data_IF_823610876237
#
_entry.id   IF_823610876237
#
_cell.length_a   1.000
_cell.length_b   1.000
_cell.length_c   1.000
_cell.angle_alpha   90.00
_cell.angle_beta   90.00
_cell.angle_gamma   90.00
#
_symmetry.space_group_name_H-M   'P 1'
#
loop_
_entity.id
_entity.type
_entity.pdbx_description
1 polymer ?
#
# COMPACT_ATOMS: atom_id res chain seq x y z
N UNK A 1 15.62 9.97 -3.45
CA UNK A 1 16.84 9.89 -2.54
C UNK A 1 17.16 8.37 -2.54
N UNK A 2 18.50 7.61 -2.30
CA UNK A 2 18.88 6.79 -2.26
C UNK A 2 17.81 5.72 -1.68
N UNK A 3 17.75 5.91 -0.88
CA UNK A 3 16.58 4.43 0.20
C UNK A 3 15.44 4.22 -0.99
N UNK A 4 15.10 4.91 -1.77
CA UNK A 4 14.14 4.24 -2.67
C UNK A 4 14.33 2.85 -3.72
N UNK A 5 15.55 3.21 -3.91
CA UNK A 5 16.08 1.88 -4.89
C UNK A 5 16.18 0.90 -3.59
N UNK A 6 16.05 0.68 -2.40
CA UNK A 6 15.45 -0.53 -1.95
C UNK A 6 14.40 -0.76 -1.82
N UNK A 7 13.36 0.02 -2.17
CA UNK A 7 11.77 -0.82 -2.40
C UNK A 7 11.72 -0.78 -4.13
N UNK A 8 12.17 -1.05 -4.79
CA UNK A 8 12.37 -1.90 -6.39
C UNK A 8 11.38 -2.66 -6.34
N UNK A 9 10.63 -3.25 -7.59
CA UNK A 9 9.98 -4.61 -7.69
C UNK A 9 10.59 -6.02 -8.14
N UNK A 10 11.18 -5.97 -7.08
CA UNK A 10 12.11 -7.27 -6.69
C UNK A 10 12.39 -8.23 -5.63
N UNK A 11 12.84 -9.17 -5.35
CA UNK A 11 13.29 -9.70 -3.81
C UNK A 11 13.36 -8.49 -2.89
N UNK A 12 14.65 -7.80 -2.88
CA UNK A 12 14.52 -6.80 -1.51
C UNK A 12 13.53 -5.90 -1.28
N UNK A 13 12.94 -5.46 -2.33
CA UNK A 13 11.67 -4.81 -2.44
C UNK A 13 10.51 -5.52 -1.65
N UNK A 14 10.09 -6.43 -2.17
CA UNK A 14 9.45 -7.10 -1.76
C UNK A 14 9.33 -7.78 0.00
N UNK A 15 10.19 -8.12 0.41
CA UNK A 15 10.63 -8.27 1.76
C UNK A 15 10.61 -6.82 2.30
N UNK A 16 11.26 -6.10 2.10
CA UNK A 16 10.81 -4.53 2.95
C UNK A 16 9.49 -3.89 2.98
N UNK A 17 8.99 -3.96 1.78
CA UNK A 17 7.31 -3.95 2.15
C UNK A 17 6.70 -4.65 2.59
N UNK A 18 7.07 -6.04 2.65
CA UNK A 18 6.23 -6.43 3.73
C UNK A 18 6.51 -6.94 5.21
N UNK A 19 8.19 -6.27 5.28
CA UNK A 19 8.64 -5.77 6.88
C UNK A 19 8.05 -4.83 7.30
N UNK A 20 7.81 -3.56 6.56
CA UNK A 20 7.06 -2.09 7.04
C UNK A 20 5.42 -2.43 7.48
N UNK A 21 4.55 -3.35 6.27
CA UNK A 21 3.43 -3.72 6.30
C UNK A 21 3.22 -3.92 8.10
N UNK A 22 4.14 -5.24 8.34
CA UNK A 22 3.82 -6.03 9.37
C UNK A 22 4.39 -5.55 10.69
N UNK A 23 4.96 -4.52 10.69
CA UNK A 23 5.28 -3.49 11.89
C UNK A 23 4.18 -2.40 12.09
N UNK A 24 3.27 -2.11 11.52
CA UNK A 24 2.37 -1.04 12.03
C UNK A 24 1.10 -1.89 12.18
N UNK A 25 0.61 -1.81 13.86
CA UNK A 25 -0.39 -2.26 14.66
C UNK A 25 -1.46 -1.22 14.11
N UNK A 26 -2.18 -1.71 13.14
CA UNK A 26 -3.53 -0.79 12.13
C UNK A 26 -4.36 -1.02 13.53
N UNK A 27 -4.82 -2.10 14.50
CA UNK A 27 -6.26 -1.82 15.70
C UNK A 27 -5.90 -1.00 16.45
N UNK A 28 -4.08 -0.77 17.07
CA UNK A 28 -4.07 0.31 17.96
C UNK A 28 -4.30 1.41 16.83
N UNK A 29 -4.07 1.70 15.72
CA UNK A 29 -4.17 3.27 15.53
C UNK A 29 -5.95 3.52 15.05
N UNK A 30 -6.44 2.73 14.65
CA UNK A 30 -8.12 2.85 14.30
C UNK A 30 -8.49 2.72 15.70
N UNK A 31 -8.21 2.51 16.67
CA UNK A 31 -8.60 2.59 18.38
C UNK A 31 -8.36 3.92 18.85
N UNK A 32 -6.75 4.42 18.82
CA UNK A 32 -6.60 5.60 19.38
C UNK A 32 -6.43 6.56 18.53
N UNK A 33 -6.35 6.63 17.02
CA UNK A 33 -6.43 8.19 16.68
C UNK A 33 -7.55 8.09 15.66
N UNK A 34 -8.17 7.05 15.38
CA UNK A 34 -9.46 7.39 14.61
C UNK A 34 -10.77 6.86 15.33
N UNK A 35 -10.23 6.91 16.95
CA UNK A 35 -11.56 6.73 17.92
C UNK A 35 -12.44 5.61 17.59
N UNK A 36 -11.93 4.11 16.64
CA UNK A 36 -13.04 3.21 16.02
C UNK A 36 -14.25 3.70 14.99
N UNK A 37 -13.86 4.97 14.39
CA UNK A 37 -14.02 5.24 13.10
C UNK A 37 -13.69 4.31 11.88
N UNK A 38 -12.37 4.26 12.23
CA UNK A 38 -12.00 3.63 10.75
C UNK A 38 -12.06 1.72 10.97
N UNK A 39 -11.80 0.59 10.43
CA UNK A 39 -11.81 -0.21 10.59
C UNK A 39 -9.86 -0.77 9.78
N UNK A 40 -9.08 -1.99 10.38
CA UNK A 40 -8.22 -2.04 10.22
C UNK A 40 -8.59 -2.98 8.59
N UNK A 41 -7.75 -2.87 7.27
CA UNK A 41 -8.07 -3.74 6.05
C UNK A 41 -7.66 -4.88 6.49
N UNK A 42 -7.90 -5.69 5.48
CA UNK A 42 -7.64 -7.21 5.08
C UNK A 42 -7.56 -7.41 3.66
N UNK A 43 -8.32 -6.52 3.02
CA UNK A 43 -8.47 -6.57 1.82
C UNK A 43 -7.80 -5.22 0.96
N UNK A 44 -8.12 -5.18 -0.08
CA UNK A 44 -7.73 -3.95 -1.21
C UNK A 44 -9.17 -3.35 -1.25
N UNK A 45 -10.32 -4.10 -1.07
CA UNK A 45 -11.50 -3.96 -1.80
C UNK A 45 -12.28 -3.43 -0.13
N UNK A 46 -13.22 -2.87 -0.29
CA UNK A 46 -14.29 -2.23 0.82
C UNK A 46 -15.65 -3.70 0.83
N UNK A 47 -15.58 -4.04 2.69
CA UNK A 47 -16.26 -5.28 2.49
C UNK A 47 -17.74 -5.96 1.96
N UNK A 48 -18.13 -4.19 1.07
CA UNK A 48 -19.77 -4.40 0.15
C UNK A 48 -19.29 -5.12 -0.98
N UNK A 49 -17.81 -4.70 -1.70
CA UNK A 49 -17.69 -5.46 -2.98
C UNK A 49 -17.49 -6.66 -2.93
N UNK A 50 -18.17 -7.94 -4.11
CA UNK A 50 -18.32 -8.62 -4.46
C UNK A 50 -17.27 -9.46 -4.54
N UNK A 51 -15.98 -9.58 -4.16
CA UNK A 51 -14.88 -10.04 -4.67
C UNK A 51 -14.13 -10.21 -3.27
N UNK A 52 -14.73 -8.58 -2.71
CA UNK A 52 -13.74 -8.72 -1.12
C UNK A 52 -13.93 -10.22 -0.10
N UNK A 53 -12.65 -10.54 0.04
CA UNK A 53 -12.41 -11.60 0.82
C UNK A 53 -11.36 -11.44 2.40
N UNK A 54 -11.74 -12.18 3.52
CA UNK A 54 -10.60 -12.05 4.48
C UNK A 54 -9.56 -13.56 3.96
N UNK A 55 -9.87 -14.13 3.36
CA UNK A 55 -9.08 -15.15 2.80
C UNK A 55 -7.76 -15.28 1.69
N UNK A 56 -7.84 -14.16 1.52
CA UNK A 56 -6.29 -13.73 0.48
C UNK A 56 -5.56 -14.57 0.84
N UNK A 57 -4.70 -15.24 -0.06
CA UNK A 57 -3.51 -15.88 0.62
C UNK A 57 -2.42 -14.60 0.10
N UNK A 58 -1.34 -14.59 1.41
CA UNK A 58 -0.54 -13.42 1.77
C UNK A 58 -1.02 -12.23 2.43
N UNK A 59 -2.40 -12.27 3.16
CA UNK A 59 -3.01 -11.25 3.88
C UNK A 59 -2.60 -11.07 5.24
N UNK A 60 -1.56 -12.10 5.64
CA UNK A 60 -0.97 -11.55 6.90
C UNK A 60 0.07 -10.27 6.99
N UNK A 61 0.27 -10.06 6.19
CA UNK A 61 1.27 -8.92 5.86
C UNK A 61 0.76 -8.21 6.29
N UNK A 62 -0.64 -7.86 6.31
CA UNK A 62 -1.45 -7.06 6.85
C UNK A 62 -1.89 -6.79 8.46
N UNK A 63 -1.22 -7.86 9.18
CA UNK A 63 -1.57 -8.36 10.54
C UNK A 63 -0.11 -7.73 11.11
N UNK A 64 -0.33 -7.16 12.15
CA UNK A 64 0.57 -6.57 13.00
C UNK A 64 1.74 -7.91 13.53
N UNK A 65 2.79 -7.69 13.44
CA UNK A 65 3.65 -8.59 13.31
C UNK A 65 5.13 -8.58 14.02
N UNK A 66 6.00 -7.94 14.73
CA UNK A 66 7.01 -7.15 14.90
C UNK A 66 8.10 -7.90 14.40
N UNK A 67 7.82 -9.29 15.06
CA UNK A 67 8.93 -10.51 15.04
C UNK A 67 9.24 -10.86 13.74
N UNK A 68 8.16 -10.69 12.84
CA UNK A 68 8.28 -11.29 11.58
C UNK A 68 8.96 -10.33 10.96
N UNK A 69 8.58 -9.10 11.05
CA UNK A 69 8.85 -7.68 10.50
C UNK A 69 10.43 -7.70 10.33
N UNK A 70 10.89 -7.73 11.56
CA UNK A 70 12.87 -7.99 11.84
C UNK A 70 12.96 -8.97 11.14
N UNK A 71 12.27 -10.38 11.31
CA UNK A 71 13.03 -10.99 10.18
C UNK A 71 13.47 -10.98 8.93
N UNK A 72 12.09 -10.60 7.82
CA UNK A 72 12.11 -10.31 6.31
C UNK A 72 12.95 -8.99 6.45
N UNK A 73 13.13 -7.95 7.39
CA UNK A 73 13.53 -6.84 7.05
C UNK A 73 15.35 -7.26 7.63
N UNK A 74 15.75 -7.93 8.46
CA UNK A 74 16.82 -8.80 8.03
C UNK A 74 17.79 -9.51 7.01
N UNK A 75 16.28 -10.44 6.30
CA UNK A 75 17.14 -10.96 5.02
C UNK A 75 16.94 -9.99 3.85
N UNK A 76 16.26 -8.79 4.24
CA UNK A 76 16.64 -7.87 3.07
C UNK A 76 17.90 -6.80 3.10
N UNK A 77 18.21 -6.75 4.38
CA UNK A 77 19.65 -6.64 4.72
C UNK A 77 20.67 -7.53 3.95
N UNK A 78 20.65 -8.67 4.05
CA UNK A 78 21.16 -9.34 3.33
C UNK A 78 21.51 -9.47 1.77
N UNK A 79 21.12 -9.15 1.80
CA UNK A 79 21.17 -8.61 0.02
C UNK A 79 21.46 -7.36 -0.49
N UNK A 80 21.27 -6.64 0.39
CA UNK A 80 21.83 -5.05 0.27
C UNK A 80 21.37 -4.22 1.54
N UNK A 81 22.32 -3.89 2.20
CA UNK A 81 22.29 -2.98 3.62
C UNK A 81 21.15 -2.13 3.74
N UNK A 82 20.66 -1.83 4.65
CA UNK A 82 19.79 -0.13 4.52
C UNK A 82 20.64 0.64 4.58
N UNK A 83 20.46 1.79 3.55
CA UNK A 83 21.01 2.96 4.48
C UNK A 83 19.67 4.41 3.97
N UNK A 84 19.41 5.14 4.63
CA UNK A 84 18.50 6.14 4.38
C UNK A 84 17.53 6.73 5.57
N UNK A 85 16.59 6.97 5.39
CA UNK A 85 15.50 7.81 6.34
C UNK A 85 14.19 7.11 5.64
N UNK A 86 13.23 6.13 5.90
CA UNK A 86 12.39 6.05 5.24
C UNK A 86 11.39 7.32 6.04
N UNK A 87 10.21 7.73 4.39
CA UNK A 87 9.60 8.86 5.03
C UNK A 87 8.15 8.47 4.17
N UNK A 88 7.05 9.52 5.25
CA UNK A 88 5.59 9.40 4.44
C UNK A 88 5.14 10.90 4.58
N UNK A 89 4.97 11.13 3.11
CA UNK A 89 4.49 12.55 2.93
C UNK A 89 2.94 12.46 3.26
N UNK A 90 2.74 13.75 3.50
CA UNK A 90 1.16 14.09 3.99
C UNK A 90 0.81 15.57 3.53
N UNK A 91 -0.35 15.80 3.10
CA UNK A 91 -1.09 17.03 3.43
C UNK A 91 -1.20 17.61 4.84
N UNK A 92 -0.24 18.89 5.22
CA UNK A 92 -0.38 19.51 6.13
C UNK A 92 -1.88 20.04 7.16
N UNK A 93 -2.40 20.56 5.80
CA UNK A 93 -4.13 21.24 6.01
C UNK A 93 -4.74 20.13 6.35
N UNK A 94 -4.49 18.79 6.07
CA UNK A 94 -5.61 17.78 6.33
C UNK A 94 -5.43 16.89 7.76
N UNK A 95 -6.02 16.18 7.69
CA UNK A 95 -6.11 15.42 9.39
C UNK A 95 -5.30 13.87 9.29
N UNK A 96 -3.87 14.07 8.40
CA UNK A 96 -3.32 12.87 8.47
C UNK A 96 -1.72 12.91 9.54
N UNK A 97 -1.84 13.75 10.04
CA UNK A 97 -0.68 14.13 11.05
C UNK A 97 -0.65 12.72 11.75
N UNK A 98 -1.88 12.92 12.42
CA UNK A 98 -1.20 11.77 13.98
C UNK A 98 -1.11 10.81 13.75
N UNK A 99 -1.81 9.94 12.45
CA UNK A 99 -2.06 8.74 12.00
C UNK A 99 -0.75 8.62 11.13
N UNK A 100 -0.32 8.84 10.41
CA UNK A 100 1.42 9.16 9.93
C UNK A 100 2.77 9.29 10.56
N UNK A 101 2.45 10.54 11.84
CA UNK A 101 3.49 10.29 12.18
C UNK A 101 3.53 8.63 13.17
N UNK A 102 2.33 8.36 13.74
CA UNK A 102 2.54 6.89 14.40
C UNK A 102 2.83 5.69 13.86
N UNK A 103 2.33 6.16 12.38
CA UNK A 103 3.04 4.82 11.98
C UNK A 103 4.74 5.02 11.34
N UNK A 104 5.44 6.11 11.04
CA UNK A 104 6.57 6.05 11.71
C UNK A 104 7.07 5.97 12.57
N UNK A 105 6.58 6.61 13.72
CA UNK A 105 7.17 5.73 15.04
C UNK A 105 6.88 4.13 14.92
N UNK A 106 5.92 3.45 14.26
CA UNK A 106 5.73 1.90 14.58
C UNK A 106 7.10 1.53 13.51
N UNK A 107 7.54 1.77 12.30
CA UNK A 107 8.15 1.50 11.87
C UNK A 107 9.20 1.95 12.20
N UNK A 108 9.99 2.78 13.11
CA UNK A 108 11.35 3.17 13.67
C UNK A 108 11.17 2.33 14.64
N UNK A 109 10.34 2.47 15.69
CA UNK A 109 10.66 1.20 16.63
C UNK A 109 10.96 -0.43 16.34
N UNK A 110 9.84 -0.62 15.82
CA UNK A 110 10.15 -2.37 15.10
C UNK A 110 11.28 -2.47 14.21
N UNK A 111 11.97 -1.92 13.42
CA UNK A 111 12.88 -2.26 12.19
C UNK A 111 14.31 -1.47 12.94
N UNK A 112 14.20 -0.58 13.91
CA UNK A 112 15.15 -0.08 14.13
C UNK A 112 16.13 1.23 13.11
N UNK A 113 14.92 1.48 12.26
CA UNK A 113 15.64 2.47 11.50
C UNK A 113 14.66 3.92 11.32
N UNK A 114 15.45 4.80 10.79
CA UNK A 114 14.78 6.23 10.75
C UNK A 114 13.83 6.55 10.23
N UNK A 115 12.48 6.38 10.59
CA UNK A 115 11.44 6.90 10.01
C UNK A 115 10.74 8.06 10.33
N UNK A 116 10.22 8.75 9.75
CA UNK A 116 9.78 10.55 9.76
C UNK A 116 8.59 10.84 9.15
N UNK A 117 7.61 11.24 9.45
CA UNK A 117 6.37 12.48 8.48
C UNK A 117 6.88 13.20 7.79
N UNK A 118 6.64 13.58 6.63
CA UNK A 118 7.57 14.57 5.68
C UNK A 118 5.56 15.53 5.47
N UNK A 119 5.79 16.17 6.24
CA UNK A 119 4.22 17.51 6.07
C UNK A 119 4.77 18.08 4.20
N UNK A 120 3.71 18.26 3.83
CA UNK A 120 3.49 19.11 2.97
C UNK A 120 2.24 20.33 3.16
N UNK A 121 2.82 21.54 2.50
CA UNK A 121 1.50 22.75 2.97
C UNK A 121 0.21 22.52 3.10
N UNK A 122 0.28 22.03 1.64
CA UNK A 122 -1.48 21.92 1.12
C UNK A 122 -2.18 21.10 0.42
N UNK A 123 -3.22 20.87 0.56
CA UNK A 123 -3.36 19.32 -0.49
C UNK A 123 -3.10 20.03 -2.20
N UNK A 124 -3.03 20.86 -2.49
CA UNK A 124 -2.83 21.86 -3.79
C UNK A 124 -1.11 21.09 -4.41
N UNK A 125 -0.32 21.42 -3.21
CA UNK A 125 0.92 21.10 -2.95
C UNK A 125 1.28 19.83 -3.15
N UNK A 126 0.52 18.74 -2.08
CA UNK A 126 1.27 17.27 -2.09
C UNK A 126 0.19 16.78 -3.42
N UNK A 127 -1.08 16.77 -3.73
CA UNK A 127 -1.67 16.34 -4.59
C UNK A 127 -0.45 16.39 -6.06
N UNK A 128 -0.49 17.67 -6.54
CA UNK A 128 0.73 18.44 -7.83
C UNK A 128 1.98 17.30 -7.50
N UNK A 129 2.34 17.35 -6.37
CA UNK A 129 3.79 16.46 -6.43
C UNK A 129 3.52 14.62 -6.68
N UNK A 130 2.03 14.10 -6.23
CA UNK A 130 1.64 12.90 -6.36
C UNK A 130 1.47 12.91 -8.09
N UNK A 131 0.88 13.74 -8.92
CA UNK A 131 0.46 14.01 -10.22
C UNK A 131 1.80 14.17 -11.18
N UNK A 132 2.26 15.00 -10.89
CA UNK A 132 3.38 15.42 -11.93
C UNK A 132 4.56 14.28 -11.73
N UNK A 133 4.79 13.05 -10.65
CA UNK A 133 5.77 12.07 -10.28
C UNK A 133 6.73 12.53 -9.47
N UNK A 134 6.71 13.79 -8.91
CA UNK A 134 7.98 14.42 -7.95
C UNK A 134 7.87 13.82 -7.05
N UNK A 135 6.80 13.18 -6.87
CA UNK A 135 7.22 12.78 -5.10
C UNK A 135 7.66 11.30 -4.95
N UNK A 136 9.08 12.19 -3.67
CA UNK A 136 10.40 11.03 -3.60
C UNK A 136 10.42 10.05 -2.46
N UNK A 137 8.92 9.83 -1.96
CA UNK A 137 8.86 9.41 -0.84
C UNK A 137 7.38 8.55 -0.65
N UNK A 138 7.05 7.65 0.45
CA UNK A 138 5.93 6.89 0.35
C UNK A 138 4.87 8.30 0.96
N UNK A 139 3.70 7.63 0.41
CA UNK A 139 2.95 8.75 0.92
C UNK A 139 1.22 8.32 1.53
N UNK A 140 0.68 8.67 1.68
CA UNK A 140 -0.68 9.22 2.46
C UNK A 140 -1.62 9.28 1.20
N UNK A 141 -2.74 7.75 1.28
CA UNK A 141 -3.54 7.76 -0.25
C UNK A 141 -4.66 7.51 0.44
N UNK A 142 -5.47 7.61 -0.24
CA UNK A 142 -7.21 7.10 -0.01
C UNK A 142 -8.05 6.99 -1.62
N UNK A 143 -8.83 6.18 -1.78
CA UNK A 143 -9.75 6.12 -2.44
C UNK A 143 -11.16 5.78 -2.03
N UNK A 144 -11.55 6.87 -3.00
CA UNK A 144 -13.38 6.36 -2.78
C UNK A 144 -13.94 5.71 -4.10
N UNK A 145 -14.93 4.74 -4.12
CA UNK A 145 -14.91 4.54 -5.64
C UNK A 145 -16.43 4.64 -6.50
N UNK A 146 -16.28 5.25 -7.68
CA UNK A 146 -17.48 5.69 -8.14
C UNK A 146 -18.57 4.89 -7.85
N UNK A 147 -18.22 3.39 -8.28
CA UNK A 147 -18.93 2.72 -8.28
C UNK A 147 -18.62 1.14 -7.73
N UNK A 148 -19.46 0.47 -6.77
CA UNK A 148 -19.69 -0.53 -6.25
C UNK A 148 -18.64 -2.03 -7.30
N UNK A 149 -17.35 -1.92 -7.36
CA UNK A 149 -17.34 -3.29 -7.85
C UNK A 149 -15.36 -2.73 -7.99
N UNK A 150 -14.94 -3.76 -8.32
CA UNK A 150 -13.31 -4.21 -7.87
C UNK A 150 -12.80 -3.40 -8.72
N UNK A 151 -13.15 -3.86 -9.67
CA UNK A 151 -12.65 -3.15 -11.16
C UNK A 151 -12.38 -1.20 -10.71
N UNK A 152 -13.26 -0.49 -10.14
CA UNK A 152 -13.12 0.48 -9.23
C UNK A 152 -11.92 0.32 -8.63
N UNK A 153 -11.71 0.02 -7.86
CA UNK A 153 -10.35 -0.19 -7.00
C UNK A 153 -8.83 -0.87 -7.40
N UNK A 154 -8.81 -1.85 -8.04
CA UNK A 154 -8.29 -2.87 -8.73
C UNK A 154 -7.31 -2.01 -9.96
N UNK A 155 -8.60 -1.88 -10.67
CA UNK A 155 -7.98 -1.47 -12.36
C UNK A 155 -7.32 0.17 -12.23
N UNK A 156 -8.00 0.60 -11.51
CA UNK A 156 -7.90 2.24 -11.32
C UNK A 156 -6.66 2.34 -10.67
N UNK A 157 -6.35 1.93 -9.68
CA UNK A 157 -5.38 1.93 -8.57
C UNK A 157 -3.77 1.19 -8.93
N UNK A 158 -3.83 0.21 -9.30
CA UNK A 158 -2.65 -0.87 -9.87
C UNK A 158 -2.05 -1.50 -11.34
N UNK A 159 -3.86 -1.18 -12.19
CA UNK A 159 -3.13 -1.90 -13.39
C UNK A 159 -2.25 -0.88 -13.68
N UNK A 160 -1.29 -1.31 -14.87
CA UNK A 160 -0.53 -0.58 -15.75
C UNK A 160 -0.71 0.03 -16.62
N UNK A 161 -2.20 -0.12 -17.11
CA UNK A 161 -2.84 0.89 -18.18
C UNK A 161 -2.93 2.42 -17.27
N UNK A 162 -3.23 2.10 -16.04
CA UNK A 162 -3.72 3.67 -14.82
C UNK A 162 -2.31 4.66 -14.82
N UNK A 163 -1.27 3.81 -14.70
CA UNK A 163 -0.04 4.42 -14.34
C UNK A 163 0.48 5.27 -15.85
N UNK A 164 1.45 5.65 -15.34
CA UNK A 164 1.98 6.90 -15.71
C UNK A 164 1.02 8.58 -16.10
N UNK A 165 0.51 8.82 -14.60
CA UNK A 165 -0.61 9.64 -15.22
C UNK A 165 -1.92 9.68 -15.97
N UNK A 166 -1.88 7.95 -16.41
CA UNK A 166 -3.01 8.22 -17.05
C UNK A 166 -4.20 7.62 -16.32
N UNK A 167 -4.21 7.25 -14.71
CA UNK A 167 -5.17 6.97 -14.08
C UNK A 167 -5.04 7.09 -13.13
N UNK A 168 -5.23 6.33 -11.92
CA UNK A 168 -5.46 6.69 -10.99
C UNK A 168 -4.09 6.01 -9.92
N UNK A 169 -3.43 5.16 -10.64
CA UNK A 169 -1.85 4.02 -10.26
C UNK A 169 -0.67 5.00 -10.26
N UNK A 170 -1.08 6.09 -8.97
CA UNK A 170 0.22 7.35 -9.24
C UNK A 170 1.38 6.49 -8.27
N UNK A 171 1.22 5.43 -8.21
CA UNK A 171 2.84 4.76 -7.63
C UNK A 171 3.20 4.11 -8.57
N UNK A 172 3.04 4.01 -10.00
CA UNK A 172 3.03 3.26 -10.96
C UNK A 172 3.65 1.84 -11.05
N UNK A 173 2.57 1.33 -10.30
CA UNK A 173 3.01 -0.20 -10.58
C UNK A 173 2.61 -0.56 -11.75
N UNK A 174 3.52 -1.65 -12.24
CA UNK A 174 3.29 -2.38 -13.27
C UNK A 174 3.64 -3.67 -13.34
N UNK A 175 2.68 -4.90 -13.19
CA UNK A 175 3.01 -6.08 -13.38
C UNK A 175 2.29 -7.06 -14.32
N UNK A 176 2.74 -7.64 -15.62
CA UNK A 176 1.55 -7.91 -16.30
C UNK A 176 1.42 -9.41 -15.96
N UNK A 177 1.88 -10.42 -14.59
CA UNK A 177 1.12 -11.12 -14.13
C UNK A 177 -0.33 -10.12 -13.63
N UNK A 178 -0.51 -9.20 -12.77
CA UNK A 178 -1.39 -8.97 -12.04
C UNK A 178 -2.19 -8.30 -13.39
N UNK A 179 -1.57 -7.56 -14.46
CA UNK A 179 -2.79 -7.36 -15.58
C UNK A 179 -3.40 -8.41 -16.55
N UNK A 180 -2.81 -9.27 -16.08
CA UNK A 180 -3.71 -10.25 -17.07
C UNK A 180 -4.73 -10.45 -16.02
N UNK A 181 -4.30 -10.87 -15.16
CA UNK A 181 -5.75 -11.49 -13.85
C UNK A 181 -6.91 -10.26 -14.17
N UNK A 182 -6.33 -8.85 -14.06
CA UNK A 182 -7.35 -7.87 -14.85
C UNK A 182 -8.40 -8.02 -15.81
N UNK A 183 -7.60 -8.14 -16.94
CA UNK A 183 -7.92 -8.55 -18.63
C UNK A 183 -9.18 -10.09 -18.13
N UNK A 184 -8.43 -10.98 -17.51
CA UNK A 184 -9.51 -12.43 -17.34
C UNK A 184 -10.72 -11.52 -16.67
N UNK A 185 -11.28 -10.71 -15.74
CA UNK A 185 -11.91 -10.47 -14.60
C UNK A 185 -12.48 -9.74 -15.88
N UNK A 186 -12.63 -8.38 -16.21
CA UNK A 186 -13.07 -7.87 -17.08
C UNK A 186 -14.04 -8.66 -18.31
N UNK A 187 -13.39 -9.27 -18.53
CA UNK A 187 -13.91 -10.22 -19.66
C UNK A 187 -14.83 -11.99 -19.56
N UNK A 188 -14.44 -12.27 -17.77
CA UNK A 188 -15.24 -12.88 -17.56
C UNK A 188 -16.96 -12.94 -17.76
N UNK A 189 -17.72 -14.41 -17.87
CA UNK A 189 -18.31 -14.38 -18.25
C UNK A 189 -19.95 -14.48 -16.93
N UNK A 190 -19.48 -14.17 -15.86
CA UNK A 190 -20.13 -14.15 -14.49
C UNK A 190 -19.43 -13.14 -13.05
N UNK A 191 -20.12 -12.60 -12.66
CA UNK A 191 -19.51 -11.86 -11.50
C UNK A 191 -18.52 -12.92 -10.84
N UNK A 192 -18.84 -14.33 -10.72
CA UNK A 192 -18.39 -15.11 -9.70
C UNK A 192 -16.71 -15.19 -10.28
N UNK A 193 -16.81 -15.81 -11.38
CA UNK A 193 -16.03 -16.10 -12.07
C UNK A 193 -14.71 -14.52 -12.07
N UNK A 194 -14.96 -13.56 -12.41
CA UNK A 194 -14.15 -12.55 -12.39
C UNK A 194 -13.91 -12.15 -10.94
N UNK A 195 -14.97 -12.27 -9.92
CA UNK A 195 -14.29 -12.24 -8.43
C UNK A 195 -13.23 -12.82 -8.30
N UNK A 196 -12.82 -14.06 -8.84
CA UNK A 196 -11.59 -14.95 -8.28
C UNK A 196 -10.62 -14.71 -9.05
N UNK A 197 -11.40 -13.92 -10.59
CA UNK A 197 -9.41 -13.42 -10.94
C UNK A 197 -9.26 -12.14 -10.17
N UNK A 198 -9.84 -11.09 -9.93
CA UNK A 198 -9.82 -10.03 -9.03
C UNK A 198 -9.17 -10.57 -7.66
N UNK A 199 -9.46 -11.41 -7.06
CA UNK A 199 -9.04 -12.13 -6.08
C UNK A 199 -7.69 -12.87 -5.76
N UNK A 200 -7.03 -13.66 -7.19
CA UNK A 200 -6.17 -13.32 -7.51
C UNK A 200 -4.95 -12.45 -7.75
N UNK A 201 -5.54 -11.62 -8.74
CA UNK A 201 -4.67 -10.51 -8.79
C UNK A 201 -4.23 -9.47 -7.28
N UNK A 202 -5.21 -9.57 -6.34
CA UNK A 202 -5.05 -8.94 -4.83
C UNK A 202 -3.93 -10.03 -4.22
N UNK A 203 -4.17 -11.38 -4.83
CA UNK A 203 -2.72 -12.27 -3.47
C UNK A 203 -1.70 -12.22 -4.67
N UNK A 204 -1.42 -11.35 -5.77
CA UNK A 204 -0.44 -10.71 -6.47
C UNK A 204 0.11 -9.60 -5.86
N UNK A 205 -0.71 -8.67 -5.70
CA UNK A 205 -0.35 -7.58 -4.57
C UNK A 205 0.14 -7.50 -3.41
N UNK A 206 -0.15 -8.77 -2.44
CA UNK A 206 0.61 -9.39 -1.16
C UNK A 206 1.63 -9.36 -1.55
N UNK A 207 2.54 -10.32 -2.46
CA UNK A 207 3.90 -10.77 -2.67
C UNK A 207 4.45 -9.56 -2.54
#
# INVERSE_FOLDING_TARGET
PEWLEHFGQNEEGNLRRQAISMSIDRKTVAEKIFHGTATPAVDFLAAPISAYSKELKGNEVLKYNPSKAKELWAKANAISPWSGEFGIAYNADGTAKNWVEAICNYIKNTLDIDAKSIPMSTSDEFLSNVDSGKMTSAYRSGWGPDYPSADNYLVQLYDSSSADGKGGNSGNYKNPEFDAMMDKALSAPSTEEADKYYQQGEEILLQ
#
